data_IF_512655026789
#
_entry.id   IF_512655026789
#
_cell.length_a   1.000
_cell.length_b   1.000
_cell.length_c   1.000
_cell.angle_alpha   90.00
_cell.angle_beta   90.00
_cell.angle_gamma   90.00
#
_symmetry.space_group_name_H-M   'P 1'
#
loop_
_entity.id
_entity.type
_entity.pdbx_description
1 polymer ?
#
# COMPACT_ATOMS: atom_id res chain seq x y z
N UNK A 1 4.13 -24.82 -7.67
CA UNK A 1 2.90 -24.00 -7.75
C UNK A 1 3.73 -22.93 -7.74
N UNK A 2 3.30 -21.95 -8.70
CA UNK A 2 3.37 -20.64 -8.89
C UNK A 2 2.73 -19.53 -7.44
N UNK A 3 3.19 -18.61 -7.24
CA UNK A 3 2.97 -17.86 -6.29
C UNK A 3 3.10 -16.35 -6.51
N UNK A 4 2.11 -15.41 -5.75
CA UNK A 4 2.16 -13.89 -5.43
C UNK A 4 3.94 -13.36 -4.95
N UNK A 5 4.37 -12.72 -5.53
CA UNK A 5 5.63 -12.89 -4.63
C UNK A 5 6.04 -11.21 -5.18
N UNK A 6 5.12 -10.34 -5.76
CA UNK A 6 5.55 -8.73 -5.21
C UNK A 6 3.83 -8.32 -5.76
N UNK A 7 3.69 -7.18 -5.71
CA UNK A 7 2.42 -6.34 -5.73
C UNK A 7 2.71 -4.74 -6.86
N UNK A 8 1.87 -4.29 -6.99
CA UNK A 8 1.81 -2.65 -7.49
C UNK A 8 1.17 -1.93 -7.14
N UNK A 9 1.84 -0.73 -6.14
CA UNK A 9 0.29 0.50 -6.17
C UNK A 9 0.83 1.48 -7.37
N UNK A 10 -0.28 1.86 -8.31
CA UNK A 10 -0.42 2.52 -9.29
C UNK A 10 -0.32 3.71 -8.18
N UNK A 11 0.39 4.95 -8.64
CA UNK A 11 0.46 6.44 -8.31
C UNK A 11 0.51 7.22 -9.37
N UNK A 12 -0.26 8.61 -8.86
CA UNK A 12 -0.29 9.63 -10.17
C UNK A 12 0.21 10.59 -9.77
N UNK A 13 0.97 10.42 -8.41
CA UNK A 13 1.98 11.35 -7.53
C UNK A 13 2.85 10.36 -6.42
N UNK A 14 4.11 10.52 -7.30
CA UNK A 14 5.17 9.30 -6.39
C UNK A 14 5.85 9.48 -5.67
N UNK A 15 6.04 10.74 -5.07
CA UNK A 15 6.45 11.63 -3.78
C UNK A 15 5.54 11.28 -2.96
N UNK A 16 4.16 11.88 -3.16
CA UNK A 16 2.85 11.90 -2.56
C UNK A 16 3.13 10.34 -1.62
N UNK A 17 2.58 9.52 -2.97
CA UNK A 17 2.20 8.40 -2.39
C UNK A 17 3.44 7.74 -1.99
N UNK A 18 4.60 7.69 -1.78
CA UNK A 18 6.01 7.55 -1.16
C UNK A 18 5.91 8.18 0.06
N UNK A 19 5.26 9.33 0.35
CA UNK A 19 5.27 9.69 1.53
C UNK A 19 4.34 9.55 2.54
N UNK A 20 3.02 8.96 1.87
CA UNK A 20 2.04 8.33 2.81
C UNK A 20 1.83 6.79 3.29
N UNK A 21 2.73 6.28 2.26
CA UNK A 21 3.49 4.39 2.63
C UNK A 21 4.82 4.96 3.92
N UNK A 22 5.48 5.51 3.58
CA UNK A 22 6.28 6.04 4.61
C UNK A 22 5.88 6.56 6.24
N UNK A 23 4.61 7.26 6.35
CA UNK A 23 4.17 7.59 7.33
C UNK A 23 2.64 6.71 7.79
N UNK A 24 2.19 6.31 7.10
CA UNK A 24 1.37 5.45 7.43
C UNK A 24 1.73 4.04 8.00
N UNK A 25 2.24 3.56 7.24
CA UNK A 25 2.59 2.10 7.41
C UNK A 25 4.28 1.78 7.76
N UNK A 26 5.23 2.86 7.66
CA UNK A 26 6.48 2.79 8.30
C UNK A 26 7.45 2.11 7.40
N UNK A 27 6.95 1.81 6.02
CA UNK A 27 7.52 0.86 4.92
C UNK A 27 9.06 2.04 4.38
N UNK A 28 10.04 1.39 4.30
CA UNK A 28 11.16 1.78 3.56
C UNK A 28 10.30 1.96 1.87
N UNK A 29 10.73 3.20 1.18
CA UNK A 29 10.49 3.90 -0.15
C UNK A 29 11.99 4.14 -0.91
N UNK A 30 12.19 3.33 -2.12
CA UNK A 30 13.74 3.48 -2.50
C UNK A 30 13.41 3.46 -4.22
N UNK A 31 13.60 5.16 -4.66
CA UNK A 31 13.79 5.14 -5.85
C UNK A 31 14.92 4.26 -7.07
N UNK A 32 13.93 3.56 -7.82
CA UNK A 32 14.92 2.59 -8.56
C UNK A 32 15.90 3.28 -9.58
N UNK A 33 17.62 3.00 -9.45
CA UNK A 33 18.01 4.24 -10.06
C UNK A 33 17.94 4.11 -11.62
N UNK A 34 17.27 3.23 -12.60
CA UNK A 34 16.89 3.84 -13.36
C UNK A 34 15.59 3.39 -13.63
N UNK A 35 15.07 4.40 -14.59
CA UNK A 35 13.57 4.02 -15.25
C UNK A 35 13.30 2.75 -15.93
N UNK A 36 11.86 1.92 -15.46
CA UNK A 36 11.75 0.90 -16.25
C UNK A 36 11.24 1.30 -17.85
N UNK A 37 10.71 0.05 -18.28
CA UNK A 37 9.98 0.80 -19.96
C UNK A 37 8.60 1.32 -19.48
N UNK A 38 7.98 1.21 -18.31
CA UNK A 38 6.69 1.65 -17.68
C UNK A 38 7.09 3.25 -17.41
N UNK A 39 8.06 3.63 -17.25
CA UNK A 39 8.41 4.82 -16.28
C UNK A 39 9.24 4.57 -14.86
N UNK A 40 8.72 5.44 -14.12
CA UNK A 40 9.61 5.56 -12.14
C UNK A 40 9.10 4.26 -11.65
N UNK A 41 9.97 3.71 -11.17
CA UNK A 41 9.47 2.75 -10.42
C UNK A 41 10.40 2.94 -8.85
N UNK A 42 9.20 2.58 -7.96
CA UNK A 42 9.80 2.63 -6.62
C UNK A 42 9.84 1.95 -5.47
N UNK A 43 10.73 0.95 -4.49
CA UNK A 43 10.60 -0.31 -4.40
C UNK A 43 9.73 -0.11 -3.06
N UNK A 44 9.22 -0.66 -2.67
CA UNK A 44 8.24 -1.04 -1.48
C UNK A 44 8.60 -1.60 -0.47
N UNK A 45 9.30 -1.45 0.27
CA UNK A 45 10.32 -2.74 1.36
C UNK A 45 9.17 -2.96 2.74
N UNK A 46 8.15 -3.94 2.78
CA UNK A 46 7.42 -3.92 3.69
C UNK A 46 7.43 -4.44 5.48
N UNK A 47 8.89 -5.06 5.74
CA UNK A 47 9.17 -5.45 6.65
C UNK A 47 10.02 -6.80 6.70
N UNK A 48 10.57 -7.41 7.78
CA UNK A 48 10.54 -8.48 7.82
C UNK A 48 9.92 -9.42 8.42
N UNK A 49 10.22 -10.71 7.73
CA UNK A 49 8.85 -11.84 8.52
C UNK A 49 8.05 -12.44 7.47
N UNK A 50 7.10 -12.69 7.31
CA UNK A 50 6.18 -13.40 6.27
C UNK A 50 5.45 -11.96 5.58
N UNK A 51 5.36 -12.15 4.44
CA UNK A 51 4.53 -11.16 3.68
C UNK A 51 5.85 -11.06 2.02
N UNK A 52 5.08 -10.12 1.33
CA UNK A 52 6.08 -9.75 0.16
C UNK A 52 5.84 -8.12 -0.13
N UNK A 53 7.47 -7.70 -0.60
CA UNK A 53 7.30 -6.17 -1.05
C UNK A 53 7.00 -6.07 -2.17
N UNK A 54 6.92 -4.89 -2.78
CA UNK A 54 6.08 -3.95 -3.90
C UNK A 54 6.86 -3.21 -4.37
N UNK A 55 6.31 -2.31 -5.32
CA UNK A 55 6.57 -0.72 -5.99
C UNK A 55 5.58 -0.04 -6.18
N UNK A 56 5.53 1.07 -6.04
CA UNK A 56 5.35 2.13 -6.64
C UNK A 56 5.41 2.41 -7.93
N UNK A 57 4.29 2.22 -9.20
CA UNK A 57 4.49 2.45 -10.31
C UNK A 57 3.05 3.59 -10.65
N UNK A 58 3.55 4.10 -12.28
CA UNK A 58 2.26 5.00 -12.52
C UNK A 58 1.12 4.35 -12.41
N UNK A 59 0.10 5.33 -12.38
CA UNK A 59 -0.91 5.18 -12.76
C UNK A 59 -1.01 4.71 -14.30
N UNK A 60 -1.72 3.86 -14.36
CA UNK A 60 -2.65 3.04 -15.84
C UNK A 60 -3.52 2.70 -16.26
N UNK A 61 -4.11 3.15 -16.98
CA UNK A 61 -5.63 2.48 -17.01
C UNK A 61 -5.86 1.40 -17.10
N UNK A 62 -5.86 0.94 -16.07
CA UNK A 62 -6.22 -0.83 -16.00
C UNK A 62 -6.34 -1.06 -14.70
N UNK A 63 -7.22 -1.99 -14.63
CA UNK A 63 -7.50 -2.29 -13.10
C UNK A 63 -6.57 -2.78 -12.08
N UNK A 64 -6.68 -2.27 -11.01
CA UNK A 64 -5.89 -2.56 -9.86
C UNK A 64 -6.07 -3.67 -8.92
N UNK A 65 -5.25 -3.97 -8.00
CA UNK A 65 -5.43 -4.98 -7.17
C UNK A 65 -5.75 -4.36 -5.51
N UNK A 66 -6.40 -5.19 -4.66
CA UNK A 66 -6.83 -4.63 -3.40
C UNK A 66 -5.14 -5.63 -2.55
N UNK A 67 -4.41 -4.81 -2.04
CA UNK A 67 -3.84 -5.35 -0.78
C UNK A 67 -4.32 -5.55 0.32
N UNK A 68 -4.35 -6.30 1.09
CA UNK A 68 -4.97 -6.09 2.08
C UNK A 68 -3.41 -6.22 3.68
N UNK A 69 -3.25 -5.24 4.20
CA UNK A 69 -2.10 -5.11 5.01
C UNK A 69 -2.83 -5.27 6.49
N UNK A 70 -1.48 -6.42 7.09
CA UNK A 70 -2.02 -6.57 8.42
C UNK A 70 -1.83 -5.32 9.38
N UNK A 71 -2.63 -4.91 10.52
CA UNK A 71 -1.65 -3.87 11.30
C UNK A 71 -1.99 -4.02 12.97
N UNK A 72 -1.22 -3.58 13.88
CA UNK A 72 -2.22 -3.79 15.11
C UNK A 72 -3.07 -3.51 15.78
N UNK A 73 -4.28 -2.08 14.95
CA UNK A 73 -4.99 -1.21 15.53
C UNK A 73 -5.66 -0.51 14.04
N UNK A 74 -6.86 -1.39 13.40
CA UNK A 74 -7.57 -0.41 12.71
C UNK A 74 -7.94 0.90 12.58
N UNK A 75 -8.36 0.77 14.34
CA UNK A 75 -8.93 2.30 14.33
C UNK A 75 -7.43 3.34 14.17
N UNK A 76 -6.30 2.78 14.78
CA UNK A 76 -5.49 3.91 14.66
C UNK A 76 -5.06 4.15 14.10
N UNK A 77 -4.86 2.89 12.82
CA UNK A 77 -4.46 2.99 11.71
C UNK A 77 -5.40 3.94 10.55
N UNK A 78 -6.73 4.24 10.57
CA UNK A 78 -7.54 4.68 10.24
C UNK A 78 -7.69 6.20 10.04
N UNK A 79 -7.03 6.30 11.26
CA UNK A 79 -7.25 7.62 11.77
C UNK A 79 -5.40 8.45 11.22
N UNK A 80 -4.53 7.59 11.04
CA UNK A 80 -3.50 7.77 10.43
C UNK A 80 -3.52 7.92 8.44
N UNK A 81 -4.38 7.63 8.09
CA UNK A 81 -4.64 7.18 6.74
C UNK A 81 -5.32 8.29 6.73
N UNK A 82 -6.54 9.10 7.52
CA UNK A 82 -6.91 10.27 7.02
C UNK A 82 -6.00 11.79 7.38
N UNK A 83 -5.42 11.38 8.29
CA UNK A 83 -4.19 13.15 8.38
C UNK A 83 -3.34 12.75 7.51
N UNK A 84 -2.99 12.01 7.08
CA UNK A 84 -2.08 12.08 5.64
C UNK A 84 -3.01 11.88 3.87
N UNK A 85 -3.94 12.30 4.26
CA UNK A 85 -4.72 13.02 2.99
C UNK A 85 -5.45 11.49 2.10
N UNK A 86 -5.52 10.60 3.08
CA UNK A 86 -6.11 9.19 2.56
C UNK A 86 -7.75 9.22 2.62
N UNK A 87 -8.36 8.17 2.51
CA UNK A 87 -9.86 8.05 2.55
C UNK A 87 -9.86 7.08 3.27
N UNK A 88 -11.47 6.67 4.11
CA UNK A 88 -12.17 5.75 4.05
C UNK A 88 -13.33 5.04 3.13
N UNK A 89 -12.99 4.19 2.38
CA UNK A 89 -13.58 3.77 1.05
C UNK A 89 -14.81 3.06 1.81
N UNK A 90 -14.22 2.35 2.67
CA UNK A 90 -15.51 1.41 3.47
C UNK A 90 -14.90 1.16 4.57
N UNK A 91 -16.20 1.73 5.72
CA UNK A 91 -15.66 2.01 7.23
C UNK A 91 -15.37 0.46 7.85
N UNK A 92 -14.55 0.60 8.97
CA UNK A 92 -14.69 -0.59 9.58
C UNK A 92 -15.65 -1.72 9.87
N UNK A 93 -15.61 -2.78 9.66
CA UNK A 93 -16.14 -3.93 9.72
C UNK A 93 -15.72 -4.83 10.93
N UNK A 94 -16.41 -5.48 11.01
CA UNK A 94 -16.18 -6.97 12.26
C UNK A 94 -16.39 -8.00 10.83
N UNK A 95 -14.94 -8.93 10.91
CA UNK A 95 -15.51 -10.20 10.26
C UNK A 95 -15.29 -11.35 10.99
N UNK A 96 -16.68 -11.92 11.09
CA UNK A 96 -17.07 -12.92 12.25
C UNK A 96 -15.75 -14.14 12.33
N UNK A 97 -15.31 -14.08 13.55
CA UNK A 97 -13.98 -15.24 13.57
C UNK A 97 -12.96 -14.90 13.02
N UNK A 98 -12.75 -13.73 12.49
CA UNK A 98 -11.24 -13.22 11.76
C UNK A 98 -10.25 -12.25 12.25
N UNK A 99 -11.66 -10.63 12.71
CA UNK A 99 -11.07 -9.88 12.82
C UNK A 99 -11.94 -8.40 12.77
N UNK A 100 -11.27 -7.36 12.38
CA UNK A 100 -11.86 -6.19 11.86
C UNK A 100 -10.99 -5.79 10.65
N UNK A 101 -11.82 -5.45 9.52
CA UNK A 101 -11.34 -4.99 8.01
C UNK A 101 -11.98 -3.39 8.08
N UNK A 102 -10.87 -2.37 7.56
CA UNK A 102 -11.48 -1.17 6.58
C UNK A 102 -10.90 -1.32 5.17
N UNK A 103 -11.76 -0.80 4.23
CA UNK A 103 -10.61 -0.36 2.75
C UNK A 103 -10.59 1.01 2.93
N UNK A 104 -9.38 1.64 2.56
CA UNK A 104 -8.83 2.66 2.75
C UNK A 104 -8.17 3.12 1.10
N UNK A 105 -8.30 4.28 1.00
CA UNK A 105 -6.88 4.70 -0.68
C UNK A 105 -6.50 5.81 -0.38
N UNK A 106 -5.11 5.94 -0.62
CA UNK A 106 -4.06 6.13 -0.51
C UNK A 106 -3.64 7.79 -1.02
#
# INVERSE_FOLDING_TARGET
MPRVIHFEVAAKDMERAAGFYRRVFGWTVDRFPAPTAFGEYWSLLTGEGPGIDGALAPMMDRPQTINTIDVESVDDTIAQVLSEGGKVVYPKMTIPSIGFLAYCEA
#
